data_IF_538986093299
#
_entry.id   IF_538986093299
#
_cell.length_a   1.000
_cell.length_b   1.000
_cell.length_c   1.000
_cell.angle_alpha   90.00
_cell.angle_beta   90.00
_cell.angle_gamma   90.00
#
_symmetry.space_group_name_H-M   'P 1'
#
loop_
_entity.id
_entity.type
_entity.pdbx_description
1 polymer ?
#
# COMPACT_ATOMS: atom_id res chain seq x y z
N UNK A 1 15.48 -29.55 -7.65
CA UNK A 1 14.68 -28.16 -7.87
C UNK A 1 13.40 -27.97 -7.11
N UNK A 2 13.61 -28.55 -6.52
CA UNK A 2 12.78 -28.19 -5.02
C UNK A 2 13.27 -27.18 -3.57
N UNK A 3 14.38 -27.17 -3.73
CA UNK A 3 14.93 -27.07 -2.33
C UNK A 3 15.06 -24.84 -2.39
N UNK A 4 15.13 -24.21 -3.99
CA UNK A 4 14.97 -23.32 -4.11
C UNK A 4 14.05 -22.29 -4.20
N UNK A 5 12.67 -22.98 -4.09
CA UNK A 5 11.52 -22.58 -4.32
C UNK A 5 10.98 -22.41 -2.49
N UNK A 6 11.41 -23.33 -1.75
CA UNK A 6 10.78 -22.89 -0.76
C UNK A 6 11.84 -21.53 0.79
N UNK A 7 12.81 -21.52 -0.16
CA UNK A 7 13.64 -19.66 0.40
C UNK A 7 13.12 -18.68 -0.25
N UNK A 8 12.57 -18.42 -1.27
CA UNK A 8 11.83 -17.33 -1.92
C UNK A 8 10.57 -17.47 -1.45
N UNK A 9 9.86 -18.37 -0.88
CA UNK A 9 8.67 -18.21 -0.82
C UNK A 9 8.44 -17.57 1.50
N UNK A 10 9.50 -18.14 1.80
CA UNK A 10 9.79 -17.46 3.33
C UNK A 10 9.90 -16.58 3.33
N UNK A 11 10.94 -15.88 2.57
CA UNK A 11 11.71 -14.74 2.44
C UNK A 11 10.18 -13.45 1.94
N UNK A 12 9.28 -13.87 0.35
CA UNK A 12 7.88 -12.82 0.24
C UNK A 12 7.03 -13.23 1.42
N UNK A 13 7.18 -14.15 2.47
CA UNK A 13 6.02 -14.05 3.68
C UNK A 13 6.61 -12.95 5.23
N UNK A 14 7.75 -12.77 5.03
CA UNK A 14 8.73 -12.12 6.00
C UNK A 14 8.33 -10.59 4.89
N UNK A 15 8.60 -10.11 4.22
CA UNK A 15 8.05 -8.92 3.66
C UNK A 15 7.04 -8.77 3.65
N UNK A 16 5.97 -9.48 3.23
CA UNK A 16 4.75 -9.97 3.25
C UNK A 16 4.03 -9.04 4.45
N UNK A 17 4.61 -9.71 5.67
CA UNK A 17 4.34 -8.76 7.34
C UNK A 17 4.90 -7.95 7.70
N UNK A 18 6.30 -7.53 6.65
CA UNK A 18 6.78 -6.51 6.98
C UNK A 18 5.88 -5.00 7.06
N UNK A 19 4.89 -5.10 5.64
CA UNK A 19 4.50 -4.30 4.85
C UNK A 19 2.58 -4.19 5.49
N UNK A 20 2.86 -5.78 6.15
CA UNK A 20 0.82 -5.91 6.57
C UNK A 20 1.51 -6.51 7.97
N UNK A 21 0.75 -5.53 8.66
CA UNK A 21 0.70 -6.04 10.21
C UNK A 21 -0.41 -7.14 10.48
N UNK A 22 0.05 -8.20 11.52
CA UNK A 22 -0.79 -9.63 11.89
C UNK A 22 -2.46 -8.67 12.15
N UNK A 23 -3.30 -9.00 11.64
CA UNK A 23 -4.39 -9.25 11.28
C UNK A 23 -5.87 -9.33 12.46
N UNK A 24 -4.56 -10.43 13.14
CA UNK A 24 -5.44 -10.57 14.74
C UNK A 24 -6.56 -10.02 15.62
N UNK A 25 -5.89 -8.78 15.61
CA UNK A 25 -6.44 -7.82 16.61
C UNK A 25 -7.29 -6.82 15.57
N UNK A 26 -8.29 -5.95 16.09
CA UNK A 26 -9.00 -5.14 15.27
C UNK A 26 -7.84 -3.75 14.68
N UNK A 27 -6.93 -3.38 15.65
CA UNK A 27 -6.18 -2.33 15.72
C UNK A 27 -5.10 -2.76 14.15
N UNK A 28 -4.66 -3.94 13.76
CA UNK A 28 -4.13 -4.90 13.17
C UNK A 28 -5.12 -4.63 11.88
N UNK A 29 -5.93 -5.21 11.75
CA UNK A 29 -7.14 -5.66 10.82
C UNK A 29 -7.32 -3.83 10.33
N UNK A 30 -7.35 -2.91 11.06
CA UNK A 30 -7.49 -1.59 10.62
C UNK A 30 -6.28 -1.18 9.73
N UNK A 31 -5.14 -1.45 10.34
CA UNK A 31 -4.31 -0.99 9.91
C UNK A 31 -3.66 -1.33 8.30
N UNK A 32 -3.76 -2.94 8.52
CA UNK A 32 -3.57 -3.69 7.25
C UNK A 32 -4.95 -2.93 5.81
N UNK A 33 -6.28 -2.86 6.32
CA UNK A 33 -6.88 -1.92 5.57
C UNK A 33 -6.63 -0.58 4.87
N UNK A 34 -6.01 0.27 5.63
CA UNK A 34 -5.59 1.61 5.40
C UNK A 34 -3.89 1.33 4.87
N UNK A 35 -3.20 0.61 4.97
CA UNK A 35 -2.14 -0.09 4.12
C UNK A 35 -2.84 -0.39 2.61
N UNK A 36 -3.43 -1.25 2.64
CA UNK A 36 -4.65 -1.91 1.43
C UNK A 36 -4.78 -1.02 0.05
N UNK A 37 -5.60 0.73 1.09
CA UNK A 37 -6.70 1.32 0.42
C UNK A 37 -5.05 1.89 -0.29
N UNK A 38 -3.83 2.31 0.44
CA UNK A 38 -2.70 3.06 -0.30
C UNK A 38 -2.34 2.50 -1.59
N UNK A 39 -2.24 1.00 -1.23
CA UNK A 39 -1.34 0.20 -2.11
C UNK A 39 -2.33 0.19 -3.85
N UNK A 40 -3.62 -0.14 -3.44
CA UNK A 40 -4.54 -0.17 -4.38
C UNK A 40 -4.31 1.31 -5.23
N UNK A 41 -4.88 2.05 -4.41
CA UNK A 41 -5.54 3.90 -4.91
C UNK A 41 -3.90 4.07 -6.14
N UNK A 42 -3.01 3.84 -5.07
CA UNK A 42 -1.63 3.81 -6.06
C UNK A 42 -1.25 2.97 -7.05
N UNK A 43 -1.92 1.52 -7.21
CA UNK A 43 -1.77 1.05 -8.59
C UNK A 43 -2.45 1.61 -9.35
N UNK A 44 -4.11 1.93 -9.38
CA UNK A 44 -5.38 2.13 -10.39
C UNK A 44 -4.64 3.63 -10.68
N UNK A 45 -3.95 4.48 -10.00
CA UNK A 45 -3.99 5.67 -10.58
C UNK A 45 -2.49 5.32 -11.44
N UNK A 46 -1.49 5.18 -11.57
CA UNK A 46 -0.53 4.62 -11.56
C UNK A 46 -0.83 3.81 -13.14
N UNK A 47 -1.52 2.81 -13.10
CA UNK A 47 -1.66 1.73 -14.68
C UNK A 47 -2.91 2.71 -15.00
N UNK A 48 -3.47 3.65 -14.88
CA UNK A 48 -4.14 4.58 -15.75
C UNK A 48 -3.86 5.41 -15.74
N UNK A 49 -2.41 6.20 -15.68
CA UNK A 49 -1.30 6.93 -15.96
C UNK A 49 -2.35 8.65 -15.51
N UNK A 50 -3.09 8.80 -14.27
CA UNK A 50 -3.53 9.77 -13.99
C UNK A 50 -2.56 10.79 -13.45
N UNK A 51 -1.42 10.45 -12.97
CA UNK A 51 -0.43 11.36 -12.29
C UNK A 51 1.21 10.92 -12.68
N UNK A 52 2.02 11.72 -13.33
CA UNK A 52 3.33 11.60 -13.94
C UNK A 52 4.29 10.51 -12.98
N UNK A 53 4.98 9.85 -13.86
CA UNK A 53 5.84 8.33 -13.12
C UNK A 53 6.31 8.98 -11.82
N UNK A 54 7.22 10.42 -11.87
CA UNK A 54 7.44 11.21 -10.86
C UNK A 54 7.04 11.03 -9.56
N UNK A 55 5.91 10.86 -9.32
CA UNK A 55 5.65 11.01 -8.24
C UNK A 55 5.11 9.58 -7.64
N UNK A 56 5.80 8.49 -8.00
CA UNK A 56 5.48 7.84 -7.58
C UNK A 56 6.89 6.83 -7.08
N UNK A 57 6.79 6.38 -5.68
CA UNK A 57 7.88 5.86 -5.54
C UNK A 57 8.31 4.49 -5.71
N UNK A 58 9.00 3.79 -5.78
CA UNK A 58 8.62 2.09 -6.16
C UNK A 58 9.61 1.22 -4.59
N UNK A 59 8.23 0.26 -4.52
CA UNK A 59 8.89 -0.82 -3.27
C UNK A 59 8.72 -2.02 -4.00
N UNK A 60 9.16 -3.01 -3.14
CA UNK A 60 9.09 -4.49 -3.57
C UNK A 60 8.56 -5.22 -1.81
N UNK A 61 7.46 -5.86 -2.71
CA UNK A 61 6.38 -6.55 -1.78
C UNK A 61 6.13 -7.85 -1.98
N UNK A 62 6.74 -8.68 -1.34
CA UNK A 62 6.44 -10.44 -1.61
C UNK A 62 7.13 -10.52 -2.96
N UNK A 63 8.35 -9.69 -3.39
CA UNK A 63 8.59 -10.28 -4.81
C UNK A 63 8.10 -9.31 -5.63
N UNK A 64 7.05 -8.65 -5.74
CA UNK A 64 6.00 -7.70 -6.86
C UNK A 64 6.76 -6.19 -6.58
N UNK A 65 7.04 -5.78 -7.22
CA UNK A 65 7.10 -4.39 -7.35
C UNK A 65 5.74 -3.69 -7.47
N UNK A 66 5.76 -2.26 -6.69
CA UNK A 66 5.10 -1.73 -6.73
C UNK A 66 4.74 -0.34 -6.16
N UNK A 67 3.86 0.59 -6.88
CA UNK A 67 4.36 1.83 -7.14
C UNK A 67 3.47 2.42 -6.11
N UNK A 68 3.77 3.60 -5.00
CA UNK A 68 2.67 4.05 -4.09
C UNK A 68 3.31 5.48 -4.37
N UNK A 69 2.07 6.21 -4.84
CA UNK A 69 2.50 8.08 -4.00
C UNK A 69 2.98 8.23 -3.40
N UNK A 70 4.01 8.95 -3.50
CA UNK A 70 4.73 10.09 -3.01
C UNK A 70 4.40 11.51 -2.67
N UNK A 71 4.74 11.92 -1.49
CA UNK A 71 3.67 13.12 -0.75
C UNK A 71 5.13 14.24 -0.72
N UNK A 72 6.28 13.70 -1.58
CA UNK A 72 7.20 15.19 -2.03
C UNK A 72 6.96 15.56 -3.39
N UNK A 73 5.84 14.79 -4.08
CA UNK A 73 5.98 14.79 -5.25
C UNK A 73 5.83 16.75 -5.71
N UNK A 74 5.60 17.84 -4.91
CA UNK A 74 5.13 19.22 -5.64
C UNK A 74 4.25 19.23 -5.91
N UNK A 75 3.23 18.19 -6.18
CA UNK A 75 1.85 18.73 -7.54
C UNK A 75 0.81 18.57 -6.12
N UNK A 76 0.05 19.78 -6.29
CA UNK A 76 -0.91 20.19 -5.88
C UNK A 76 -2.27 19.10 -5.40
N UNK A 77 -2.74 18.48 -6.83
CA UNK A 77 -3.11 17.52 -7.52
C UNK A 77 -2.92 16.32 -6.50
N UNK A 78 -1.89 16.17 -6.52
CA UNK A 78 -1.49 14.40 -5.96
C UNK A 78 -1.55 14.47 -4.10
N UNK A 79 -1.08 15.61 -3.49
CA UNK A 79 -1.31 15.87 -2.41
C UNK A 79 -2.86 15.83 -2.21
N UNK A 80 -4.00 17.14 -2.76
CA UNK A 80 -5.34 16.58 -2.90
C UNK A 80 -5.64 15.35 -2.66
N UNK A 81 -5.10 14.61 -3.63
CA UNK A 81 -5.49 12.87 -3.57
C UNK A 81 -5.31 12.25 -2.67
N UNK A 82 -3.79 12.24 -2.00
CA UNK A 82 -3.43 11.95 -0.81
C UNK A 82 -3.93 12.16 0.35
N UNK A 83 -4.29 13.35 0.62
CA UNK A 83 -5.04 14.01 1.68
C UNK A 83 -6.48 13.60 2.13
N UNK A 84 -7.64 12.88 0.66
CA UNK A 84 -8.58 12.44 0.31
C UNK A 84 -8.53 11.21 0.91
N UNK A 85 -7.39 10.40 0.85
CA UNK A 85 -7.03 8.91 1.01
C UNK A 85 -7.15 9.30 2.82
N UNK A 86 -6.27 9.84 3.11
CA UNK A 86 -5.84 10.09 4.67
C UNK A 86 -7.39 10.73 5.55
N UNK A 87 -8.41 11.19 4.81
CA UNK A 87 -10.11 11.23 5.57
C UNK A 87 -10.20 10.23 5.12
N UNK A 88 -10.09 8.94 4.56
CA UNK A 88 -10.48 7.32 4.43
C UNK A 88 -10.39 6.59 5.31
N UNK A 89 -9.21 6.81 6.26
CA UNK A 89 -8.33 6.19 7.00
C UNK A 89 -8.83 6.69 8.44
N UNK A 90 -9.37 7.80 8.68
CA UNK A 90 -10.00 8.59 9.44
C UNK A 90 -11.22 8.06 9.75
N UNK A 91 -12.16 7.43 8.48
CA UNK A 91 -13.17 6.79 8.92
C UNK A 91 -13.26 5.76 8.83
N UNK A 92 -12.20 5.06 8.44
CA UNK A 92 -11.93 3.31 9.36
C UNK A 92 -11.73 3.07 10.28
N UNK A 93 -11.14 3.95 11.05
CA UNK A 93 -10.79 3.82 12.81
C UNK A 93 -12.12 4.33 13.06
N UNK A 94 -13.01 5.25 12.70
CA UNK A 94 -14.45 5.40 13.26
C UNK A 94 -15.53 4.29 13.16
N UNK A 95 -15.44 3.32 12.42
CA UNK A 95 -15.87 2.26 11.91
C UNK A 95 -17.56 3.01 11.10
N UNK A 96 -17.11 3.65 10.54
CA UNK A 96 -18.10 4.52 9.70
C UNK A 96 -18.05 3.46 8.28
N UNK A 97 -17.30 2.45 8.00
CA UNK A 97 -17.09 1.78 6.82
C UNK A 97 -17.27 0.63 7.36
N UNK A 98 -18.26 -0.09 7.58
CA UNK A 98 -18.18 -1.81 8.13
C UNK A 98 -18.47 -2.49 7.23
#
# INVERSE_FOLDING_TARGET
MAVSTMTVQEATMQEWKTQFSEFATLEGSCLFIKKLIAVSLSSITYIRGIFPETVYGERTLGGLRIKLLTEDCGNKAVMKFINTIRSCYDAVEKKYIA
#
